data_IF_834388858088
#
_entry.id   IF_834388858088
#
_cell.length_a   1.000
_cell.length_b   1.000
_cell.length_c   1.000
_cell.angle_alpha   90.00
_cell.angle_beta   90.00
_cell.angle_gamma   90.00
#
_symmetry.space_group_name_H-M   'P 1'
#
loop_
_entity.id
_entity.type
_entity.pdbx_description
1 polymer ?
#
# COMPACT_ATOMS: atom_id res chain seq x y z
N UNK A 1 -12.87 -4.80 17.39
CA UNK A 1 -12.08 -4.94 15.89
C UNK A 1 -12.13 -6.46 15.79
N UNK A 2 -12.09 -7.03 14.94
CA UNK A 2 -11.90 -8.62 15.07
C UNK A 2 -10.35 -8.92 14.18
N UNK A 3 -9.16 -9.27 15.17
CA UNK A 3 -7.90 -9.59 14.70
C UNK A 3 -7.37 -9.86 13.02
N UNK A 4 -8.52 -10.52 12.88
CA UNK A 4 -8.59 -10.66 11.09
C UNK A 4 -8.24 -9.23 10.34
N UNK A 5 -8.96 -8.23 10.82
CA UNK A 5 -9.48 -6.65 10.38
C UNK A 5 -8.04 -5.80 10.82
N UNK A 6 -7.18 -6.06 12.00
CA UNK A 6 -6.14 -6.09 12.32
C UNK A 6 -5.02 -6.44 11.41
N UNK A 7 -5.03 -7.42 11.03
CA UNK A 7 -4.27 -7.83 9.95
C UNK A 7 -3.82 -7.80 8.95
N UNK A 8 -5.15 -7.31 8.22
CA UNK A 8 -5.38 -6.94 6.79
C UNK A 8 -5.24 -5.86 6.73
N UNK A 9 -5.43 -4.67 7.62
CA UNK A 9 -4.88 -3.64 7.48
C UNK A 9 -3.76 -2.84 7.54
N UNK A 10 -2.62 -4.02 7.18
CA UNK A 10 -1.53 -3.36 8.02
C UNK A 10 -0.60 -2.78 8.85
N UNK A 11 -1.37 -3.55 9.80
CA UNK A 11 -0.54 -2.81 11.37
C UNK A 11 -0.35 -4.26 11.39
N UNK A 12 0.51 -4.61 10.62
CA UNK A 12 1.29 -6.01 10.68
C UNK A 12 2.25 -6.36 9.08
N UNK A 13 3.60 -6.14 8.82
CA UNK A 13 3.77 -6.29 7.85
C UNK A 13 3.12 -7.55 6.84
N UNK A 14 2.46 -8.58 7.40
CA UNK A 14 1.76 -9.48 6.70
C UNK A 14 0.13 -9.28 5.78
N UNK A 15 -0.16 -7.75 6.34
CA UNK A 15 -1.02 -7.22 5.02
C UNK A 15 -0.98 -6.86 3.94
N UNK A 16 0.52 -6.05 4.07
CA UNK A 16 0.94 -5.94 2.73
C UNK A 16 1.69 -6.95 1.85
N UNK A 17 2.50 -7.74 3.06
CA UNK A 17 2.80 -9.27 2.25
C UNK A 17 1.83 -10.17 1.51
N UNK A 18 0.79 -10.07 2.21
CA UNK A 18 -0.19 -10.53 1.85
C UNK A 18 -0.93 -9.84 0.53
N UNK A 19 -1.11 -8.85 0.47
CA UNK A 19 -1.61 -7.82 -0.80
C UNK A 19 -0.52 -7.75 -2.19
N UNK A 20 0.98 -8.09 -1.92
CA UNK A 20 1.80 -8.43 -3.08
C UNK A 20 1.67 -10.07 -3.66
N UNK A 21 1.56 -10.66 -2.33
CA UNK A 21 0.81 -12.35 -2.79
C UNK A 21 0.55 -12.49 -3.79
N UNK A 22 -0.86 -11.59 -3.36
CA UNK A 22 -2.41 -11.53 -3.98
C UNK A 22 -2.24 -10.93 -5.30
N UNK A 23 -1.50 -9.93 -5.71
CA UNK A 23 -1.32 -9.49 -7.15
C UNK A 23 -0.14 -10.16 -7.79
N UNK A 24 0.43 -10.78 -6.84
CA UNK A 24 1.58 -11.75 -7.75
C UNK A 24 1.04 -12.87 -8.31
N UNK A 25 0.20 -13.62 -7.59
CA UNK A 25 -0.95 -15.09 -7.23
C UNK A 25 -2.05 -14.73 -8.98
N UNK A 26 -2.36 -13.59 -8.95
CA UNK A 26 -3.14 -12.75 -9.96
C UNK A 26 -2.22 -12.90 -11.47
N UNK A 27 -1.53 -12.30 -11.27
CA UNK A 27 -0.18 -11.81 -12.06
C UNK A 27 0.03 -13.52 -13.30
N UNK A 28 0.47 -14.39 -12.47
CA UNK A 28 0.57 -15.72 -12.82
C UNK A 28 -0.29 -16.15 -13.26
N UNK A 29 -1.81 -16.51 -12.99
CA UNK A 29 -2.50 -16.79 -13.12
C UNK A 29 -3.24 -16.32 -14.65
N UNK A 30 -3.19 -15.10 -14.84
CA UNK A 30 -3.47 -14.09 -15.95
C UNK A 30 -2.43 -14.44 -16.95
N UNK A 31 -1.11 -14.83 -16.56
CA UNK A 31 -0.22 -14.98 -17.43
C UNK A 31 -0.20 -15.72 -18.22
N UNK A 32 -0.84 -17.13 -16.91
CA UNK A 32 -0.86 -18.54 -17.58
C UNK A 32 -2.03 -18.60 -18.44
N UNK A 33 -3.64 -18.05 -18.61
CA UNK A 33 -4.66 -17.95 -18.97
C UNK A 33 -4.19 -17.02 -20.07
N UNK A 34 -3.05 -16.24 -20.47
CA UNK A 34 -2.60 -15.44 -21.83
C UNK A 34 -2.15 -16.61 -22.69
N UNK A 35 -1.07 -17.75 -22.02
CA UNK A 35 -0.35 -18.45 -23.06
C UNK A 35 -1.61 -19.61 -23.10
N UNK A 36 -2.42 -19.53 -23.12
CA UNK A 36 -3.08 -21.23 -23.45
C UNK A 36 -4.59 -20.47 -24.31
N UNK A 37 -4.44 -19.31 -24.54
CA UNK A 37 -5.56 -18.93 -25.49
C UNK A 37 -5.59 -17.34 -26.28
N UNK A 38 -5.21 -18.50 -28.07
CA UNK A 38 -4.90 -17.76 -28.67
C UNK A 38 -5.58 -16.38 -28.98
N UNK A 39 -6.70 -15.95 -28.36
CA UNK A 39 -7.11 -14.68 -28.78
C UNK A 39 -7.10 -13.72 -27.80
N UNK A 40 -6.41 -14.22 -26.51
CA UNK A 40 -5.82 -12.72 -25.91
C UNK A 40 -4.77 -12.27 -26.05
N UNK A 41 -4.48 -11.58 -26.47
CA UNK A 41 -3.76 -10.24 -26.90
C UNK A 41 -2.97 -9.77 -26.02
N UNK A 42 -1.32 -9.14 -26.16
CA UNK A 42 -0.79 -8.57 -25.06
C UNK A 42 -1.51 -6.99 -24.45
N UNK A 43 -2.64 -6.48 -25.44
CA UNK A 43 -3.47 -5.34 -25.31
C UNK A 43 -4.46 -5.47 -24.20
N UNK A 44 -5.15 -6.91 -24.11
CA UNK A 44 -6.50 -7.42 -23.75
C UNK A 44 -5.29 -7.81 -22.19
N UNK A 45 -4.53 -8.35 -22.15
CA UNK A 45 -3.73 -8.57 -20.76
C UNK A 45 -3.45 -7.42 -19.93
N UNK A 46 -3.02 -6.45 -20.54
CA UNK A 46 -2.71 -5.53 -19.79
C UNK A 46 -3.78 -4.76 -19.20
N UNK A 47 -5.04 -4.53 -20.37
CA UNK A 47 -6.19 -4.14 -19.87
C UNK A 47 -6.57 -4.79 -18.52
N UNK A 48 -6.98 -6.24 -18.65
CA UNK A 48 -7.27 -6.62 -17.82
C UNK A 48 -6.72 -6.76 -16.17
N UNK A 49 -5.05 -6.61 -16.46
CA UNK A 49 -4.03 -6.87 -15.34
C UNK A 49 -4.30 -5.52 -14.66
N UNK A 50 -4.39 -4.74 -15.84
CA UNK A 50 -4.79 -2.86 -14.98
C UNK A 50 -5.87 -2.89 -14.18
N UNK A 51 -7.47 -3.47 -14.61
CA UNK A 51 -8.76 -3.30 -14.05
C UNK A 51 -8.59 -4.08 -13.00
N UNK A 52 -7.83 -5.24 -13.24
CA UNK A 52 -8.04 -6.38 -11.43
C UNK A 52 -6.83 -5.57 -10.58
N UNK A 53 -5.54 -5.25 -11.15
CA UNK A 53 -5.13 -4.14 -10.04
C UNK A 53 -5.60 -3.48 -9.26
N UNK A 54 -6.08 -2.40 -10.04
CA UNK A 54 -7.14 -0.99 -9.74
C UNK A 54 -7.75 -1.47 -8.42
N UNK A 55 -8.81 -2.48 -9.06
CA UNK A 55 -9.85 -2.77 -7.93
C UNK A 55 -9.13 -3.60 -6.57
N UNK A 56 -7.82 -3.95 -6.72
CA UNK A 56 -7.45 -4.49 -5.33
C UNK A 56 -6.73 -3.76 -4.58
N UNK A 57 -5.82 -2.88 -5.49
CA UNK A 57 -5.50 -1.24 -4.75
C UNK A 57 -6.38 -0.42 -4.19
N UNK A 58 -8.04 -0.43 -4.39
CA UNK A 58 -8.91 0.14 -4.61
C UNK A 58 -9.25 -0.02 -2.66
N UNK A 59 -9.54 -1.53 -3.11
CA UNK A 59 -10.33 -2.52 -1.66
C UNK A 59 -9.11 -2.38 -0.83
N UNK A 60 -7.39 -2.45 -0.96
CA UNK A 60 -6.42 -2.82 -0.28
C UNK A 60 -6.63 -1.04 0.57
N UNK A 61 -6.50 0.10 -0.41
CA UNK A 61 -6.40 1.94 0.10
C UNK A 61 -7.57 1.83 1.68
N UNK A 62 -9.18 1.00 0.59
CA UNK A 62 -10.51 1.19 1.74
C UNK A 62 -9.64 0.93 3.32
N UNK A 63 -9.57 -0.55 3.74
CA UNK A 63 -9.18 -1.11 4.34
C UNK A 63 -8.01 -0.74 4.78
N UNK A 64 -6.60 -0.13 4.48
CA UNK A 64 -5.58 0.89 5.19
C UNK A 64 -6.25 1.92 5.80
N UNK A 65 -7.04 3.31 5.17
CA UNK A 65 -8.01 4.14 5.31
C UNK A 65 -8.74 3.70 6.93
N UNK A 66 -9.01 2.51 6.84
CA UNK A 66 -9.99 2.52 7.66
C UNK A 66 -9.33 1.68 9.19
N UNK A 67 -8.31 1.57 9.01
CA UNK A 67 -7.22 1.19 10.08
C UNK A 67 -5.76 1.57 9.78
N UNK A 68 -5.14 2.81 9.79
CA UNK A 68 -4.00 3.00 9.34
C UNK A 68 -2.96 2.84 10.43
N UNK A 69 -1.62 2.09 9.86
CA UNK A 69 -0.39 1.44 10.75
C UNK A 69 -0.37 2.58 11.92
N UNK A 70 -0.29 1.93 12.95
CA UNK A 70 0.80 3.57 13.71
C UNK A 70 2.08 3.78 13.63
N UNK A 71 2.68 3.51 13.01
CA UNK A 71 3.76 4.03 12.46
C UNK A 71 3.66 4.95 11.51
N UNK A 72 2.64 4.86 10.47
CA UNK A 72 1.86 6.28 9.83
C UNK A 72 1.72 7.10 10.80
N UNK A 73 0.86 6.78 11.75
CA UNK A 73 0.16 7.42 13.29
C UNK A 73 1.42 8.64 13.41
N UNK A 74 2.33 7.86 14.00
CA UNK A 74 3.66 8.44 14.61
C UNK A 74 4.53 9.32 13.61
N UNK A 75 4.51 9.35 12.36
CA UNK A 75 5.31 9.94 11.64
C UNK A 75 4.31 11.07 10.94
N UNK A 76 3.36 10.94 11.09
CA UNK A 76 2.16 12.26 11.12
C UNK A 76 1.76 13.08 12.23
N UNK A 77 1.70 12.61 13.39
CA UNK A 77 1.35 12.65 14.09
C UNK A 77 2.59 13.89 14.68
N UNK A 78 3.74 13.37 14.88
CA UNK A 78 4.89 14.18 14.78
C UNK A 78 4.87 16.09 13.90
N UNK A 79 4.61 15.68 12.34
CA UNK A 79 3.90 16.91 12.39
C UNK A 79 3.18 17.90 12.80
N UNK A 80 2.28 17.38 13.45
CA UNK A 80 1.09 18.05 14.60
C UNK A 80 1.02 18.20 15.61
N UNK A 81 2.52 17.76 16.21
CA UNK A 81 2.52 17.81 17.81
C UNK A 81 4.02 18.36 18.53
N UNK A 82 5.39 19.11 17.79
CA UNK A 82 6.04 18.97 18.48
C UNK A 82 6.09 20.66 19.21
N UNK A 83 5.07 20.12 20.20
CA UNK A 83 5.19 21.20 21.42
C UNK A 83 6.63 21.12 22.19
N UNK A 84 7.49 20.36 21.91
CA UNK A 84 8.63 20.12 22.89
C UNK A 84 9.75 20.33 21.59
N UNK A 85 10.97 21.29 21.99
CA UNK A 85 11.72 21.82 20.78
C UNK A 85 12.77 20.83 20.80
N UNK A 86 13.13 20.13 21.80
CA UNK A 86 14.35 19.53 21.41
C UNK A 86 14.44 18.20 21.00
N UNK A 87 13.06 17.54 20.09
CA UNK A 87 12.98 16.39 19.38
C UNK A 87 13.00 16.56 17.80
N UNK A 88 12.71 18.41 17.40
CA UNK A 88 12.88 18.65 16.15
C UNK A 88 13.92 18.91 15.39
N UNK A 89 14.91 18.79 15.77
CA UNK A 89 16.48 18.80 15.59
C UNK A 89 16.78 18.36 13.88
N UNK A 90 15.71 17.64 13.25
CA UNK A 90 15.86 17.70 11.76
C UNK A 90 15.37 18.38 11.13
N UNK A 91 14.08 19.34 11.86
CA UNK A 91 13.21 20.01 10.65
C UNK A 91 13.89 21.49 10.87
N UNK A 92 14.69 21.28 12.19
CA UNK A 92 15.49 22.60 12.73
C UNK A 92 16.73 22.75 10.87
N UNK A 93 17.29 21.53 10.94
CA UNK A 93 18.30 21.50 9.70
C UNK A 93 17.98 21.43 8.46
N UNK A 94 16.95 21.37 7.90
CA UNK A 94 16.33 21.12 6.33
C UNK A 94 15.70 22.91 6.44
N UNK A 95 15.43 23.88 7.25
CA UNK A 95 15.28 25.34 7.10
C UNK A 95 15.88 25.73 7.29
N UNK A 96 17.28 25.95 8.01
CA UNK A 96 18.46 26.46 7.49
C UNK A 96 19.39 26.34 6.39
N UNK A 97 19.25 25.23 5.58
CA UNK A 97 19.35 25.25 4.45
C UNK A 97 18.83 25.47 3.72
N UNK A 98 17.84 26.45 3.64
CA UNK A 98 16.78 27.20 2.40
C UNK A 98 17.02 29.05 2.89
N UNK A 99 17.93 29.20 3.53
CA UNK A 99 18.42 30.65 3.74
C UNK A 99 19.46 31.19 2.86
#
# INVERSE_FOLDING_TARGET
MSKMYDFLSGNVPGGLGLYVLLVLVLFLALHSASRSNELFTPRLFRRWFGAIWAVITGGYLLLWFGNPPPAVYSRYSTMFSVEQPGDAWLAYYFRDEVS
#
